data_IF_639857090410
#
_entry.id   IF_639857090410
#
_cell.length_a   1.000
_cell.length_b   1.000
_cell.length_c   1.000
_cell.angle_alpha   90.00
_cell.angle_beta   90.00
_cell.angle_gamma   90.00
#
_symmetry.space_group_name_H-M   'P 1'
#
loop_
_entity.id
_entity.type
_entity.pdbx_description
1 polymer ?
#
# COMPACT_ATOMS: atom_id res chain seq x y z
N UNK A 1 0.24 23.11 2.53
CA UNK A 1 -0.65 22.03 1.83
C UNK A 1 -1.39 21.12 2.70
N UNK A 2 -2.14 20.70 2.00
CA UNK A 2 -3.54 19.99 3.06
C UNK A 2 -2.76 18.53 3.00
N UNK A 3 -3.61 17.84 4.16
CA UNK A 3 -3.72 16.51 3.73
C UNK A 3 -4.23 15.62 3.05
N UNK A 4 -5.35 16.69 2.04
CA UNK A 4 -6.33 16.41 1.42
C UNK A 4 -5.64 16.66 -0.37
N UNK A 5 -4.10 16.92 -0.08
CA UNK A 5 -3.63 16.92 -1.70
C UNK A 5 -2.90 15.63 -1.70
N UNK A 6 -2.12 15.58 -0.64
CA UNK A 6 -1.35 14.13 -0.31
C UNK A 6 -2.15 13.05 -0.45
N UNK A 7 -3.55 12.61 -0.14
CA UNK A 7 -4.45 11.72 -0.25
C UNK A 7 -4.66 11.24 -1.70
N UNK A 8 -5.35 12.75 -2.19
CA UNK A 8 -5.41 12.52 -3.49
C UNK A 8 -4.24 12.07 -4.63
N UNK A 9 -3.52 12.83 -4.41
CA UNK A 9 -1.89 12.16 -5.00
C UNK A 9 -1.93 10.62 -5.39
N UNK A 10 -2.02 10.33 -4.01
CA UNK A 10 -1.83 9.04 -3.36
C UNK A 10 -2.81 7.74 -4.34
N UNK A 11 -3.98 8.15 -3.93
CA UNK A 11 -4.96 7.58 -5.13
C UNK A 11 -5.29 7.54 -6.45
N UNK A 12 -4.41 8.38 -6.95
CA UNK A 12 -4.21 8.61 -8.13
C UNK A 12 -3.19 7.77 -8.41
N UNK A 13 -2.36 7.28 -7.74
CA UNK A 13 -0.87 6.88 -8.44
C UNK A 13 -0.05 7.93 -9.20
N UNK A 14 -0.39 9.71 -8.57
CA UNK A 14 0.49 10.70 -9.28
C UNK A 14 1.70 11.01 -8.72
N UNK A 15 2.63 10.16 -8.77
CA UNK A 15 4.39 10.35 -8.46
C UNK A 15 4.52 12.09 -8.16
N UNK A 16 4.47 13.03 -9.01
CA UNK A 16 4.84 13.99 -8.77
C UNK A 16 4.27 15.20 -7.65
N UNK A 17 2.51 14.36 -8.26
CA UNK A 17 1.68 14.82 -6.43
C UNK A 17 2.60 14.16 -5.52
N UNK A 18 2.80 13.19 -5.05
CA UNK A 18 3.31 12.77 -3.89
C UNK A 18 4.04 13.07 -3.38
N UNK A 19 5.48 13.59 -4.35
CA UNK A 19 6.63 14.33 -4.50
C UNK A 19 6.63 15.75 -4.30
N UNK A 20 5.67 16.54 -4.00
CA UNK A 20 5.31 17.59 -3.60
C UNK A 20 4.53 17.90 -2.61
N UNK A 21 3.91 16.55 -2.15
CA UNK A 21 3.38 17.11 -0.87
C UNK A 21 3.38 16.09 0.28
N UNK A 22 4.67 14.80 0.09
CA UNK A 22 4.40 13.78 0.77
C UNK A 22 5.23 14.62 2.41
N UNK A 23 5.53 15.72 2.12
CA UNK A 23 6.60 15.82 3.41
C UNK A 23 5.75 16.40 4.89
N UNK A 24 5.90 16.11 6.07
CA UNK A 24 5.03 16.01 7.59
C UNK A 24 4.20 15.22 7.46
N UNK A 25 3.43 14.19 6.02
CA UNK A 25 2.45 13.10 6.39
C UNK A 25 2.95 11.36 6.17
N UNK A 26 4.47 10.65 6.40
CA UNK A 26 4.94 9.71 5.69
C UNK A 26 4.04 9.50 7.03
N UNK A 27 4.08 9.69 8.27
CA UNK A 27 3.60 8.37 9.59
C UNK A 27 2.01 9.09 9.69
N UNK A 28 1.19 10.14 9.29
CA UNK A 28 0.07 10.12 9.65
C UNK A 28 -1.11 8.81 8.81
N UNK A 29 -2.32 9.24 9.74
CA UNK A 29 -3.27 7.88 8.79
C UNK A 29 -4.38 8.92 8.65
N UNK A 30 -4.86 8.38 7.26
CA UNK A 30 -5.91 8.55 6.68
C UNK A 30 -7.08 7.69 6.36
N UNK A 31 -8.34 8.36 6.63
CA UNK A 31 -9.51 7.25 6.85
C UNK A 31 -9.91 6.92 7.93
N UNK A 32 -11.49 6.59 8.06
CA UNK A 32 -11.53 5.98 9.75
C UNK A 32 -10.97 4.89 9.28
N UNK A 33 -10.16 3.93 8.69
CA UNK A 33 -9.68 2.86 8.94
C UNK A 33 -8.21 2.87 9.47
N UNK A 34 -7.80 4.18 9.37
CA UNK A 34 -6.50 4.44 10.08
C UNK A 34 -5.12 3.83 9.19
N UNK A 35 -5.22 3.83 7.96
CA UNK A 35 -4.58 3.45 6.81
C UNK A 35 -3.21 4.60 6.11
N UNK A 36 -2.09 4.44 6.43
CA UNK A 36 -0.93 5.19 6.14
C UNK A 36 -0.77 5.50 4.88
N UNK A 37 -0.15 6.57 4.12
CA UNK A 37 -0.02 6.74 2.70
C UNK A 37 0.30 5.05 2.02
N UNK A 38 1.20 4.61 2.24
CA UNK A 38 1.64 3.17 1.76
C UNK A 38 0.33 1.44 1.80
N UNK A 39 -0.33 2.01 2.96
CA UNK A 39 -1.42 1.15 2.23
C UNK A 39 -2.55 1.90 1.72
N UNK A 40 -2.87 3.31 1.83
CA UNK A 40 -3.72 4.15 1.05
C UNK A 40 -3.27 3.56 -0.80
N UNK A 41 -2.13 3.53 -1.11
CA UNK A 41 -1.35 3.62 -2.27
C UNK A 41 -2.11 2.25 -2.72
N UNK A 42 -2.03 0.89 -2.34
CA UNK A 42 -2.06 -0.18 -2.81
C UNK A 42 -3.47 -0.39 -2.37
N UNK A 43 -4.47 0.19 -1.78
CA UNK A 43 -6.11 0.18 -1.71
C UNK A 43 -6.03 0.54 -3.61
N UNK A 44 -5.83 1.10 -4.17
CA UNK A 44 -6.52 1.60 -5.45
C UNK A 44 -4.86 0.84 -6.78
N UNK A 45 -5.86 0.96 -8.20
CA UNK A 45 -5.28 0.34 -8.95
C UNK A 45 -5.11 1.43 -9.95
N UNK A 46 -4.34 0.75 -11.03
CA UNK A 46 -3.93 2.00 -12.11
C UNK A 46 -2.88 2.57 -11.50
N UNK A 47 -2.17 2.94 -12.82
CA UNK A 47 -0.68 4.05 -12.95
C UNK A 47 0.34 3.10 -11.81
N UNK A 48 0.49 1.49 -12.73
CA UNK A 48 1.08 0.50 -11.74
C UNK A 48 2.86 1.20 -11.78
N UNK A 49 3.29 1.48 -12.83
CA UNK A 49 4.61 1.76 -12.58
C UNK A 49 4.73 2.75 -11.64
N UNK A 50 3.99 4.25 -11.17
CA UNK A 50 3.78 4.81 -10.61
C UNK A 50 3.88 4.88 -9.10
N UNK A 51 2.81 3.55 -9.21
CA UNK A 51 2.76 3.23 -7.49
C UNK A 51 3.65 2.76 -7.15
N UNK A 52 4.78 1.95 -7.71
CA UNK A 52 5.86 1.07 -7.00
C UNK A 52 6.96 2.45 -7.12
N UNK A 53 7.09 3.20 -7.94
CA UNK A 53 7.71 4.68 -7.70
C UNK A 53 7.42 5.16 -6.27
N UNK A 54 6.43 5.62 -6.24
CA UNK A 54 5.80 6.09 -4.96
C UNK A 54 6.27 5.41 -4.01
N UNK A 55 6.17 3.98 -3.92
CA UNK A 55 5.80 2.98 -2.68
C UNK A 55 7.53 3.24 -2.13
N UNK A 56 8.30 3.11 -3.48
CA UNK A 56 9.83 3.36 -2.97
C UNK A 56 10.25 4.71 -2.26
N UNK A 57 9.66 6.13 -2.78
CA UNK A 57 9.70 7.29 -2.21
C UNK A 57 9.38 6.78 -1.02
N UNK A 58 8.26 6.07 -0.53
CA UNK A 58 7.32 6.26 0.68
C UNK A 58 8.70 5.43 1.85
N UNK A 59 8.90 4.72 1.04
CA UNK A 59 9.51 3.35 2.06
C UNK A 59 11.40 4.37 2.34
N UNK A 60 11.86 4.83 1.52
CA UNK A 60 13.04 5.26 1.22
C UNK A 60 13.08 6.47 2.58
N UNK A 61 11.81 7.04 2.54
CA UNK A 61 11.38 8.48 3.94
C UNK A 61 10.86 7.65 4.95
N UNK A 62 10.84 6.52 5.70
CA UNK A 62 11.06 6.16 6.24
C UNK A 62 9.68 5.59 6.62
N UNK A 63 8.78 5.50 5.73
CA UNK A 63 7.72 4.67 6.26
C UNK A 63 7.36 4.03 6.80
N UNK A 64 6.19 3.89 7.90
CA UNK A 64 6.15 2.17 8.74
C UNK A 64 5.41 0.90 7.86
N UNK A 65 6.69 0.43 7.62
CA UNK A 65 6.27 -0.76 6.67
C UNK A 65 4.74 -1.80 7.56
N UNK A 66 5.04 -2.31 8.01
CA UNK A 66 4.07 -3.24 9.40
C UNK A 66 3.09 -2.49 9.67
N UNK A 67 2.72 -1.05 9.60
CA UNK A 67 1.47 -0.47 10.36
C UNK A 67 0.50 -1.32 10.17
N UNK A 68 -0.61 -1.47 10.80
CA UNK A 68 -1.71 -2.02 10.97
C UNK A 68 -2.91 -0.98 10.82
N UNK A 69 -3.84 -1.21 10.15
CA UNK A 69 -4.75 -0.52 9.90
C UNK A 69 -6.33 -0.44 11.73
N UNK A 70 -7.03 -0.42 12.14
CA UNK A 70 -7.97 -0.68 12.45
C UNK A 70 -8.71 -2.16 12.19
N UNK A 71 -8.34 -2.75 11.33
CA UNK A 71 -9.29 -4.18 10.94
C UNK A 71 -8.11 -5.01 10.35
N UNK A 72 -6.69 -4.43 11.46
CA UNK A 72 -5.55 -4.98 11.38
C UNK A 72 -4.96 -5.54 9.93
N UNK A 73 -4.94 -4.84 9.05
CA UNK A 73 -4.19 -5.32 7.39
C UNK A 73 -3.13 -4.18 7.47
N UNK A 74 -2.24 -5.36 7.11
CA UNK A 74 -0.75 -4.28 6.33
C UNK A 74 -1.01 -4.30 4.85
N UNK A 75 0.11 -2.80 4.34
CA UNK A 75 0.48 -2.60 2.79
C UNK A 75 0.13 -4.12 2.23
N UNK A 76 1.11 -5.24 2.96
CA UNK A 76 1.46 -6.14 2.14
C UNK A 76 -0.66 -6.36 1.78
N UNK A 77 -1.56 -7.22 3.04
CA UNK A 77 -2.89 -7.33 2.62
C UNK A 77 -3.52 -6.67 1.81
N UNK A 78 -3.19 -5.18 1.62
CA UNK A 78 -3.64 -4.38 0.68
C UNK A 78 -3.63 -4.51 -1.00
N UNK A 79 -2.34 -4.86 -0.79
CA UNK A 79 -1.71 -5.15 -2.30
C UNK A 79 -2.21 -6.13 -3.17
N UNK A 80 -2.29 -7.39 -2.17
CA UNK A 80 -3.04 -8.50 -2.56
C UNK A 80 -4.35 -8.47 -2.13
N UNK A 81 -4.69 -8.12 -1.58
CA UNK A 81 -6.15 -8.06 -1.40
C UNK A 81 -6.88 -7.25 -2.97
N UNK A 82 -6.46 -6.34 -3.09
CA UNK A 82 -6.55 -5.38 -4.28
C UNK A 82 -6.69 -5.91 -5.73
N UNK A 83 -6.08 -7.22 -5.39
CA UNK A 83 -5.40 -7.69 -6.60
C UNK A 83 -6.56 -8.83 -7.16
N UNK A 84 -7.04 -9.21 -6.07
CA UNK A 84 -8.13 -10.18 -5.63
C UNK A 84 -9.82 -9.40 -6.13
N UNK A 85 -9.57 -8.65 -5.75
CA UNK A 85 -11.09 -7.69 -6.38
C UNK A 85 -10.84 -6.97 -7.29
N UNK A 86 -9.60 -7.15 -8.33
CA UNK A 86 -9.46 -6.17 -9.85
C UNK A 86 -8.60 -7.19 -10.80
N UNK A 87 -9.68 -7.82 -11.64
CA UNK A 87 -9.40 -8.43 -12.25
C UNK A 87 -7.58 -8.94 -13.08
N UNK A 88 -7.70 -7.49 -13.61
CA UNK A 88 -6.86 -6.89 -14.66
C UNK A 88 -5.43 -6.57 -13.81
N UNK A 89 -5.31 -6.87 -12.29
CA UNK A 89 -3.72 -6.40 -11.94
C UNK A 89 -2.91 -6.97 -12.39
N UNK A 90 -2.08 -6.48 -13.19
CA UNK A 90 -1.02 -7.24 -13.73
C UNK A 90 0.22 -8.05 -12.53
N UNK A 91 0.23 -9.24 -12.96
CA UNK A 91 1.09 -10.29 -11.89
C UNK A 91 2.57 -9.68 -11.74
N UNK A 92 3.21 -9.07 -12.76
CA UNK A 92 4.45 -7.93 -12.66
C UNK A 92 4.48 -7.23 -11.31
N UNK A 93 3.42 -6.24 -11.80
CA UNK A 93 3.26 -5.66 -10.35
C UNK A 93 3.00 -5.75 -9.29
N UNK A 94 2.18 -6.97 -9.15
CA UNK A 94 1.81 -7.85 -7.76
C UNK A 94 3.03 -8.12 -7.29
N UNK A 95 4.02 -8.92 -7.87
CA UNK A 95 5.50 -9.64 -7.82
C UNK A 95 6.41 -8.90 -7.37
N UNK A 96 6.15 -7.63 -7.84
CA UNK A 96 6.96 -6.42 -7.92
C UNK A 96 6.92 -5.92 -6.63
N UNK A 97 5.61 -5.59 -6.63
CA UNK A 97 4.96 -5.18 -4.95
C UNK A 97 5.42 -6.22 -3.68
N UNK A 98 5.24 -7.15 -3.97
CA UNK A 98 5.52 -7.79 -2.69
C UNK A 98 6.89 -8.02 -2.09
N UNK A 99 8.27 -8.23 -3.66
CA UNK A 99 9.29 -8.06 -3.41
C UNK A 99 9.47 -6.61 -2.64
N UNK A 100 9.44 -5.90 -3.21
CA UNK A 100 9.83 -4.53 -2.56
C UNK A 100 9.38 -4.21 -1.19
N UNK A 101 8.11 -4.72 -0.72
CA UNK A 101 7.82 -4.73 0.66
C UNK A 101 8.46 -5.95 1.69
N UNK A 102 8.79 -7.00 1.05
CA UNK A 102 9.32 -7.63 2.01
C UNK A 102 10.51 -7.56 1.75
N UNK A 103 11.57 -6.66 1.34
CA UNK A 103 12.98 -5.89 0.93
C UNK A 103 12.87 -5.51 2.04
N UNK A 104 12.23 -4.11 2.18
CA UNK A 104 11.62 -3.01 3.55
C UNK A 104 11.22 -3.79 4.74
N UNK A 105 11.02 -4.99 4.92
CA UNK A 105 11.03 -5.63 6.25
C UNK A 105 9.74 -5.93 6.34
N UNK A 106 8.64 -6.14 5.27
CA UNK A 106 7.11 -6.82 5.63
C UNK A 106 6.99 -7.85 6.44
N UNK A 107 6.47 -8.37 7.23
CA UNK A 107 6.12 -9.53 8.15
C UNK A 107 4.81 -10.16 7.64
N UNK A 108 4.92 -11.10 6.75
CA UNK A 108 4.51 -12.07 5.64
C UNK A 108 3.24 -12.47 6.57
N UNK A 109 3.85 -12.83 8.03
CA UNK A 109 2.71 -13.66 9.09
C UNK A 109 1.62 -13.06 9.92
N UNK A 110 1.58 -11.33 9.84
CA UNK A 110 0.31 -10.79 9.73
C UNK A 110 -0.81 -10.88 9.88
N UNK A 111 -1.81 -11.16 10.62
CA UNK A 111 -3.65 -11.39 10.65
C UNK A 111 -4.11 -10.64 10.66
N UNK A 112 -4.95 -9.96 10.18
CA UNK A 112 -5.75 -9.28 9.90
C UNK A 112 -7.60 -9.48 10.83
N UNK A 113 -8.25 -8.92 10.42
CA UNK A 113 -9.51 -8.97 12.13
C UNK A 113 -9.74 -10.46 11.41
N UNK A 114 -10.03 -10.86 9.93
CA UNK A 114 -10.56 -12.24 9.69
C UNK A 114 -9.71 -13.18 10.24
N UNK A 115 -8.77 -13.13 10.70
CA UNK A 115 -7.32 -14.29 10.77
C UNK A 115 -6.49 -14.52 9.50
N UNK A 116 -7.20 -13.71 8.24
CA UNK A 116 -6.00 -13.82 7.46
C UNK A 116 -4.88 -13.33 7.21
N UNK A 117 -3.96 -13.57 6.41
CA UNK A 117 -2.35 -13.46 6.05
C UNK A 117 -2.27 -13.04 4.82
N UNK A 118 -1.11 -12.62 4.48
CA UNK A 118 -1.12 -12.13 3.20
C UNK A 118 -0.55 -13.35 1.72
N UNK A 119 -0.22 -14.16 2.70
CA UNK A 119 -0.27 -15.15 1.81
C UNK A 119 -1.85 -16.03 1.68
N UNK A 120 -2.94 -16.12 2.35
CA UNK A 120 -4.34 -16.73 2.48
C UNK A 120 -4.60 -15.79 1.34
N UNK A 121 -4.99 -14.63 1.06
CA UNK A 121 -5.52 -13.96 0.07
C UNK A 121 -4.46 -14.02 -1.54
N UNK A 122 -3.27 -14.57 -1.33
CA UNK A 122 -2.90 -14.77 -2.83
C UNK A 122 -3.17 -16.09 -3.24
N UNK A 123 -3.42 -17.13 -2.16
CA UNK A 123 -3.65 -18.48 -2.31
C UNK A 123 -5.07 -18.11 -2.96
N UNK A 124 -6.23 -17.26 -2.38
CA UNK A 124 -7.70 -16.96 -2.72
C UNK A 124 -7.38 -16.95 -4.16
N UNK A 125 -6.34 -16.28 -5.13
CA UNK A 125 -6.44 -15.87 -5.96
C UNK A 125 -6.53 -17.07 -7.21
N UNK A 126 -5.75 -17.91 -6.39
CA UNK A 126 -5.44 -19.15 -7.57
C UNK A 126 -6.84 -19.79 -7.92
#
# INVERSE_FOLDING_TARGET
MTKFDIETAIRSGDYEGVQQHFRGHINEEFTNDGLNLLELLFCYSGNESSRLRIAQLLIDEGITINHLTRGKSSALHFLLGSAKANWTADPEYLLSGVKLLIQAGADVNLRDVHGGTPLSYAIAML
#
